data_IF_037085450878
#
_entry.id   IF_037085450878
#
_cell.length_a   1.000
_cell.length_b   1.000
_cell.length_c   1.000
_cell.angle_alpha   90.00
_cell.angle_beta   90.00
_cell.angle_gamma   90.00
#
_symmetry.space_group_name_H-M   'P 1'
#
loop_
_entity.id
_entity.type
_entity.pdbx_description
1 polymer ?
#
# COMPACT_ATOMS: atom_id res chain seq x y z
N UNK A 1 -6.89 4.08 -22.78
CA UNK A 1 -7.18 4.60 -21.34
C UNK A 1 -7.58 4.04 -20.59
N UNK A 2 -7.97 3.82 -19.14
CA UNK A 2 -8.02 2.85 -17.83
C UNK A 2 -8.82 4.04 -16.75
N UNK A 3 -9.85 3.72 -16.21
CA UNK A 3 -10.68 3.97 -15.41
C UNK A 3 -10.80 2.88 -14.07
N UNK A 4 -10.77 3.35 -13.17
CA UNK A 4 -11.14 2.47 -11.69
C UNK A 4 -11.92 3.37 -11.05
N UNK A 5 -12.99 2.38 -10.33
CA UNK A 5 -14.20 3.05 -9.22
C UNK A 5 -13.83 2.01 -8.62
N UNK A 6 -13.47 2.62 -7.02
CA UNK A 6 -13.56 1.97 -5.47
C UNK A 6 -14.28 2.59 -4.45
N UNK A 7 -15.01 1.54 -3.87
CA UNK A 7 -15.43 1.66 -2.62
C UNK A 7 -15.02 1.32 -1.65
N UNK A 8 -15.28 1.83 -0.31
CA UNK A 8 -14.87 1.55 0.52
C UNK A 8 -15.86 1.73 1.59
N UNK A 9 -16.54 0.73 2.66
CA UNK A 9 -17.35 0.64 3.97
C UNK A 9 -16.65 0.15 5.19
N UNK A 10 -17.15 0.85 5.97
CA UNK A 10 -16.89 0.60 7.38
C UNK A 10 -18.09 0.84 7.95
N UNK A 11 -18.39 0.05 9.43
CA UNK A 11 -19.88 0.74 9.97
C UNK A 11 -20.17 1.55 9.90
N UNK A 12 -19.54 2.87 10.28
CA UNK A 12 -19.40 4.19 10.34
C UNK A 12 -18.66 5.02 9.42
N UNK A 13 -18.14 4.69 8.19
CA UNK A 13 -17.60 5.79 7.40
C UNK A 13 -17.87 4.43 6.36
N UNK A 14 -18.21 5.31 5.08
CA UNK A 14 -18.13 4.80 3.52
C UNK A 14 -17.41 6.01 2.83
N UNK A 15 -16.83 5.38 1.81
CA UNK A 15 -16.28 6.65 0.79
C UNK A 15 -16.16 5.98 -0.27
N UNK A 16 -16.25 6.70 -0.97
CA UNK A 16 -15.97 6.38 -3.31
C UNK A 16 -14.84 6.95 -3.10
N UNK A 17 -13.57 6.55 -4.16
CA UNK A 17 -12.92 7.24 -5.47
C UNK A 17 -13.15 7.01 -6.55
N UNK A 18 -12.77 7.64 -7.72
CA UNK A 18 -12.87 7.10 -8.92
C UNK A 18 -11.59 7.26 -9.44
N UNK A 19 -10.44 7.22 -10.28
CA UNK A 19 -9.19 7.53 -10.73
C UNK A 19 -9.08 6.84 -12.42
N UNK A 20 -8.98 8.19 -13.10
CA UNK A 20 -8.83 8.23 -14.70
C UNK A 20 -6.97 7.88 -14.69
N UNK A 21 -6.57 7.26 -15.37
CA UNK A 21 -5.13 6.62 -16.09
C UNK A 21 -5.60 6.96 -17.53
N UNK A 22 -4.21 7.54 -17.68
CA UNK A 22 -3.78 7.61 -19.81
C UNK A 22 -2.39 7.33 -19.60
N UNK A 23 -1.72 6.87 -20.45
CA UNK A 23 -0.44 6.55 -20.98
C UNK A 23 0.19 7.44 -22.01
N UNK A 24 1.17 8.39 -22.26
CA UNK A 24 1.56 8.45 -22.77
C UNK A 24 3.47 8.80 -23.13
N UNK A 25 3.50 7.93 -23.61
CA UNK A 25 5.43 7.24 -24.27
C UNK A 25 5.27 6.55 -22.72
N UNK A 26 6.29 7.06 -22.32
CA UNK A 26 7.12 6.23 -21.09
C UNK A 26 6.95 6.84 -19.66
N UNK A 27 5.58 7.46 -20.00
CA UNK A 27 5.02 8.26 -18.62
C UNK A 27 3.39 8.00 -18.65
N UNK A 28 2.85 8.27 -17.52
CA UNK A 28 1.80 7.80 -17.35
C UNK A 28 0.93 9.10 -16.25
N UNK A 29 -0.18 9.20 -16.40
CA UNK A 29 -1.09 10.66 -16.17
C UNK A 29 -2.08 10.03 -15.40
N UNK A 30 -1.76 10.42 -14.40
CA UNK A 30 -3.35 9.86 -13.55
C UNK A 30 -4.36 10.98 -12.51
N UNK A 31 -5.16 11.02 -12.98
CA UNK A 31 -6.50 12.21 -11.91
C UNK A 31 -7.22 11.14 -10.81
N UNK A 32 -7.44 11.65 -9.79
CA UNK A 32 -8.12 11.04 -9.19
C UNK A 32 -9.17 11.90 -8.28
N UNK A 33 -10.74 11.36 -7.99
CA UNK A 33 -11.78 12.40 -7.43
C UNK A 33 -11.87 11.43 -6.13
N UNK A 34 -12.46 12.35 -5.02
CA UNK A 34 -12.57 11.36 -4.53
C UNK A 34 -14.97 12.10 -3.47
N UNK A 35 -15.41 11.74 -2.99
CA UNK A 35 -16.78 11.70 -2.49
C UNK A 35 -16.50 13.61 -2.20
N UNK A 36 -15.61 13.81 -1.05
CA UNK A 36 -15.35 15.27 -0.93
C UNK A 36 -15.53 16.04 -1.88
N UNK A 37 -15.46 15.61 -3.16
CA UNK A 37 -15.67 16.62 -4.05
C UNK A 37 -16.96 17.00 -4.01
N UNK A 38 -17.46 16.21 -4.28
CA UNK A 38 -19.37 16.55 -4.02
C UNK A 38 -20.36 16.89 -3.01
N UNK A 39 -19.47 16.56 -1.47
CA UNK A 39 -19.74 16.43 -0.67
C UNK A 39 -20.66 17.46 -0.37
N UNK A 40 -20.41 18.99 -0.98
CA UNK A 40 -21.09 20.36 -0.13
C UNK A 40 -20.69 21.08 -1.49
N UNK A 41 -21.04 20.31 -2.75
CA UNK A 41 -21.19 20.81 -4.08
C UNK A 41 -19.89 20.62 -4.60
N UNK A 42 -20.06 20.96 -5.89
CA UNK A 42 -18.73 20.66 -7.09
C UNK A 42 -17.43 22.03 -6.21
N UNK A 43 -16.32 20.99 -5.80
CA UNK A 43 -14.82 21.23 -5.38
C UNK A 43 -13.98 20.64 -6.18
N UNK A 44 -13.10 21.38 -5.56
CA UNK A 44 -11.43 20.68 -5.74
C UNK A 44 -10.97 19.75 -4.83
N UNK A 45 -12.08 19.31 -3.87
CA UNK A 45 -11.85 18.66 -2.37
C UNK A 45 -11.37 17.48 -3.02
N UNK A 46 -10.62 16.94 -2.33
CA UNK A 46 -10.59 15.20 -2.56
C UNK A 46 -9.90 14.88 -3.62
N UNK A 47 -9.67 16.16 -5.21
CA UNK A 47 -9.01 16.19 -6.35
C UNK A 47 -7.15 15.73 -5.89
N UNK A 48 -6.98 14.68 -6.41
CA UNK A 48 -5.66 14.31 -7.14
C UNK A 48 -4.98 14.63 -7.90
N UNK A 49 -3.55 14.54 -8.83
CA UNK A 49 -2.96 14.62 -9.83
C UNK A 49 -1.79 13.87 -9.60
N UNK A 50 -1.62 13.34 -10.32
CA UNK A 50 -0.44 12.07 -10.33
C UNK A 50 0.18 11.90 -12.01
N UNK A 51 1.65 12.29 -12.12
CA UNK A 51 2.46 11.36 -13.28
C UNK A 51 3.95 11.00 -12.79
N UNK A 52 3.91 9.67 -13.42
CA UNK A 52 4.99 9.16 -13.68
C UNK A 52 5.41 8.13 -14.52
N UNK A 53 6.75 7.73 -13.72
CA UNK A 53 7.25 6.75 -15.02
C UNK A 53 7.37 5.51 -14.29
N UNK A 54 7.00 4.64 -14.67
CA UNK A 54 7.07 3.20 -14.19
C UNK A 54 8.89 2.85 -13.91
N UNK A 55 9.21 2.23 -12.69
CA UNK A 55 9.87 2.42 -12.14
C UNK A 55 11.27 2.95 -12.05
N UNK A 56 10.71 4.23 -12.15
CA UNK A 56 11.97 5.84 -12.35
C UNK A 56 11.00 6.83 -11.43
N UNK A 57 9.89 7.15 -11.44
CA UNK A 57 9.34 8.03 -10.49
C UNK A 57 7.95 8.02 -10.59
N UNK A 58 7.71 8.84 -9.29
CA UNK A 58 5.70 9.47 -9.18
C UNK A 58 6.40 10.70 -8.65
N UNK A 59 5.71 11.68 -8.85
CA UNK A 59 4.92 13.06 -9.09
C UNK A 59 3.79 13.04 -8.64
N UNK A 60 2.98 12.76 -7.00
CA UNK A 60 1.62 13.22 -6.63
C UNK A 60 1.55 14.90 -6.02
N UNK A 61 0.45 15.22 -6.76
CA UNK A 61 0.21 16.78 -6.39
C UNK A 61 -1.22 16.53 -5.47
N UNK A 62 -1.36 17.36 -4.71
CA UNK A 62 -2.65 16.96 -3.62
C UNK A 62 -3.02 18.60 -3.71
N UNK A 63 -4.59 18.35 -4.49
CA UNK A 63 -5.33 20.11 -4.80
C UNK A 63 -5.29 20.35 -3.68
N UNK A 64 -6.17 20.05 -2.77
CA UNK A 64 -7.08 20.75 -1.43
C UNK A 64 -5.55 21.28 -0.77
N UNK A 65 -4.55 20.24 -0.56
CA UNK A 65 -3.46 20.94 0.40
C UNK A 65 -2.52 21.74 -0.70
N UNK A 66 -2.32 21.84 -1.25
CA UNK A 66 -1.57 21.97 -2.28
C UNK A 66 -0.02 21.65 -1.88
N UNK A 67 -0.13 20.28 -1.49
CA UNK A 67 0.76 20.08 -1.59
C UNK A 67 1.86 18.71 -2.63
N UNK A 68 3.14 18.72 -2.83
CA UNK A 68 3.45 17.38 -3.56
C UNK A 68 4.72 16.71 -2.75
N UNK A 69 4.43 15.70 -3.22
CA UNK A 69 5.06 13.97 -2.79
C UNK A 69 5.66 13.76 -4.13
N UNK A 70 7.22 14.00 -4.05
CA UNK A 70 7.83 13.26 -5.13
C UNK A 70 8.76 11.68 -4.54
N UNK A 71 8.50 10.49 -5.45
CA UNK A 71 8.98 9.38 -5.48
C UNK A 71 10.00 9.07 -6.17
N UNK A 72 11.43 9.09 -6.06
CA UNK A 72 12.53 8.37 -7.13
C UNK A 72 12.73 7.12 -6.95
N UNK A 73 12.88 6.34 -7.74
CA UNK A 73 13.44 4.79 -7.75
C UNK A 73 14.56 4.23 -8.43
N UNK A 74 15.21 3.86 -8.01
CA UNK A 74 16.11 3.66 -8.89
C UNK A 74 16.57 1.72 -8.11
N UNK A 75 17.53 1.09 -9.26
CA UNK A 75 17.65 0.23 -8.93
C UNK A 75 19.94 -0.14 -9.55
N UNK A 76 20.08 -0.33 -8.34
CA UNK A 76 21.52 -0.55 -8.52
C UNK A 76 21.92 -2.14 -7.97
N UNK A 77 23.16 -2.28 -8.93
CA UNK A 77 23.82 -4.10 -8.38
C UNK A 77 24.74 -4.23 -7.52
N UNK A 78 24.18 -4.89 -6.36
CA UNK A 78 24.89 -4.71 -5.29
C UNK A 78 25.01 -6.57 -5.28
N UNK A 79 26.72 -7.23 -5.47
CA UNK A 79 26.78 -8.26 -4.89
C UNK A 79 26.33 -9.45 -5.98
N UNK A 80 26.01 -8.80 -7.36
CA UNK A 80 25.34 -9.16 -8.49
C UNK A 80 24.09 -9.27 -8.58
N UNK A 81 23.47 -9.04 -7.11
CA UNK A 81 22.07 -8.95 -6.63
C UNK A 81 21.02 -7.14 -6.60
N UNK A 82 20.17 -7.46 -7.66
CA UNK A 82 19.69 -5.65 -7.59
C UNK A 82 18.95 -5.82 -6.35
N UNK A 83 19.70 -4.19 -5.88
CA UNK A 83 19.00 -3.74 -4.82
C UNK A 83 18.16 -2.30 -5.45
N UNK A 84 17.02 -2.61 -5.39
CA UNK A 84 15.79 -1.82 -4.97
C UNK A 84 15.87 -0.74 -3.83
N UNK A 85 16.04 0.80 -4.27
CA UNK A 85 16.31 2.16 -3.80
C UNK A 85 15.10 2.93 -3.91
N UNK A 86 14.47 3.28 -2.84
CA UNK A 86 13.02 4.31 -3.20
C UNK A 86 13.42 5.57 -2.21
N UNK A 87 13.59 6.51 -2.84
CA UNK A 87 13.38 8.13 -1.69
C UNK A 87 12.23 8.82 -2.03
N UNK A 88 11.62 8.64 -0.81
CA UNK A 88 10.35 9.99 -0.94
C UNK A 88 10.64 11.47 -0.39
N UNK A 89 10.28 12.08 -0.57
CA UNK A 89 9.21 13.50 -0.23
C UNK A 89 8.79 13.90 -0.29
N UNK A 90 7.81 14.53 0.58
CA UNK A 90 6.73 15.68 0.95
C UNK A 90 6.93 16.42 1.55
N UNK A 91 6.49 17.60 0.40
CA UNK A 91 7.04 18.78 0.62
C UNK A 91 6.42 19.75 2.00
N UNK A 92 5.00 19.60 1.57
CA UNK A 92 4.66 20.02 2.84
C UNK A 92 4.44 19.99 4.26
N UNK A 93 4.87 18.51 4.50
CA UNK A 93 5.24 18.14 5.70
C UNK A 93 6.22 17.89 5.82
N UNK A 94 7.34 18.37 5.28
CA UNK A 94 8.93 18.36 5.38
C UNK A 94 9.29 17.02 5.69
N UNK A 95 8.82 15.82 4.88
CA UNK A 95 9.50 14.47 5.49
C UNK A 95 9.92 14.23 4.48
N UNK A 96 10.67 13.09 4.92
CA UNK A 96 11.71 12.51 4.02
C UNK A 96 11.51 11.35 4.43
N UNK A 97 11.58 10.06 3.53
CA UNK A 97 11.91 8.84 3.98
C UNK A 97 12.90 7.90 2.62
N UNK A 98 13.35 6.98 3.26
CA UNK A 98 14.40 5.93 2.32
C UNK A 98 14.10 4.48 2.16
N UNK A 99 13.11 4.16 1.65
CA UNK A 99 13.27 2.38 1.29
C UNK A 99 14.31 1.94 0.84
N UNK A 100 15.06 0.32 1.24
CA UNK A 100 16.05 -0.16 0.34
C UNK A 100 15.12 -1.60 0.73
N UNK A 101 15.28 -2.64 -0.40
CA UNK A 101 15.39 -3.57 -0.40
C UNK A 101 16.30 -4.75 -1.62
N UNK A 102 16.69 -5.86 -0.96
CA UNK A 102 17.21 -6.95 -2.13
C UNK A 102 16.84 -8.44 -1.63
N UNK A 103 16.98 -9.10 -3.43
CA UNK A 103 15.89 -10.37 -3.04
C UNK A 103 17.34 -10.88 -3.34
N UNK A 104 17.11 -11.60 -2.20
CA UNK A 104 18.57 -13.17 -2.15
C UNK A 104 18.35 -14.10 -3.35
N UNK A 105 17.11 -14.89 -3.71
CA UNK A 105 16.60 -15.40 -4.30
C UNK A 105 15.04 -15.28 -4.53
N UNK A 106 14.39 -16.15 -5.14
CA UNK A 106 13.05 -15.75 -5.46
C UNK A 106 12.16 -16.07 -4.43
N UNK A 107 12.82 -16.60 -3.36
CA UNK A 107 11.85 -17.10 -2.03
C UNK A 107 11.89 -16.07 -0.75
N UNK A 108 13.25 -15.69 -0.72
CA UNK A 108 13.80 -14.75 0.26
C UNK A 108 14.35 -13.60 0.33
N UNK A 109 13.46 -12.10 0.85
CA UNK A 109 13.49 -10.90 0.85
C UNK A 109 13.82 -9.96 1.57
N UNK A 110 15.16 -9.16 1.85
CA UNK A 110 15.46 -8.35 2.90
C UNK A 110 15.21 -7.09 2.36
N UNK A 111 14.48 -5.84 3.03
CA UNK A 111 13.73 -4.58 3.01
C UNK A 111 13.79 -3.87 4.42
N UNK A 112 14.44 -2.89 4.40
CA UNK A 112 14.69 -1.54 5.02
C UNK A 112 14.08 -0.30 4.86
N UNK A 113 13.44 0.30 5.59
CA UNK A 113 13.13 1.70 5.74
C UNK A 113 13.47 2.72 6.89
N UNK A 114 14.03 3.53 6.38
CA UNK A 114 13.93 4.82 7.12
C UNK A 114 13.88 6.24 7.36
N UNK A 115 12.94 6.33 8.00
CA UNK A 115 12.36 7.93 8.26
C UNK A 115 12.85 9.23 8.48
N UNK A 116 13.42 9.88 7.80
CA UNK A 116 14.41 11.01 8.31
C UNK A 116 13.95 11.96 9.58
N UNK A 117 12.52 12.00 9.01
CA UNK A 117 11.70 13.39 9.90
C UNK A 117 11.38 12.35 11.58
N UNK A 118 11.05 11.36 11.30
CA UNK A 118 10.70 10.59 13.00
C UNK A 118 11.75 9.89 13.56
N UNK A 119 12.99 9.73 12.87
CA UNK A 119 13.99 8.53 13.05
C UNK A 119 13.45 7.02 13.15
N UNK A 120 12.57 6.87 12.64
CA UNK A 120 11.76 5.66 12.36
C UNK A 120 12.79 4.78 11.29
N UNK A 121 12.85 3.52 12.21
CA UNK A 121 13.64 2.24 11.50
C UNK A 121 12.86 1.20 11.11
N UNK A 122 12.30 0.50 10.22
CA UNK A 122 11.71 -0.84 9.70
C UNK A 122 12.95 -1.74 9.32
N UNK A 123 13.24 -3.02 9.56
CA UNK A 123 13.67 -3.75 9.09
C UNK A 123 12.45 -5.60 8.80
N UNK A 124 12.13 -5.10 7.21
CA UNK A 124 11.38 -6.53 6.99
C UNK A 124 11.84 -7.90 6.20
N UNK A 125 12.04 -9.02 6.60
CA UNK A 125 12.34 -10.30 6.26
C UNK A 125 11.17 -10.03 5.56
N UNK A 126 11.12 -11.01 4.28
CA UNK A 126 9.96 -12.00 3.55
C UNK A 126 10.50 -13.05 3.26
N UNK A 127 9.80 -13.98 3.72
CA UNK A 127 10.31 -15.83 2.95
C UNK A 127 8.76 -16.74 2.22
N UNK A 128 8.94 -16.60 1.33
CA UNK A 128 7.79 -17.32 0.42
C UNK A 128 7.97 -19.16 0.77
N UNK A 129 7.51 -20.04 1.47
CA UNK A 129 6.95 -20.82 1.58
C UNK A 129 6.39 -21.88 0.40
N UNK A 130 7.30 -23.40 0.60
CA UNK A 130 6.81 -23.90 -0.21
C UNK A 130 6.85 -24.00 -2.07
N UNK A 131 6.73 -25.14 -2.32
CA UNK A 131 7.11 -25.66 -4.30
C UNK A 131 6.36 -24.34 -5.06
N UNK A 132 5.07 -23.88 -4.64
CA UNK A 132 4.54 -22.84 -5.50
C UNK A 132 4.46 -21.42 -4.71
N UNK A 133 5.26 -21.31 -3.53
CA UNK A 133 5.64 -20.02 -2.98
C UNK A 133 4.17 -19.45 -2.39
N UNK A 134 3.12 -19.98 -2.05
CA UNK A 134 2.21 -19.48 -1.67
C UNK A 134 1.37 -19.18 -0.43
N UNK A 135 2.38 -19.09 0.58
CA UNK A 135 2.73 -19.30 1.88
C UNK A 135 3.82 -18.51 1.87
N UNK A 136 3.43 -16.72 2.37
CA UNK A 136 4.26 -15.89 2.49
C UNK A 136 4.78 -15.69 4.13
N UNK A 137 5.67 -15.83 4.46
CA UNK A 137 6.00 -14.67 6.22
C UNK A 137 6.99 -13.42 6.04
N UNK A 138 6.29 -12.85 6.44
CA UNK A 138 7.19 -11.46 6.86
C UNK A 138 7.12 -10.68 8.35
N UNK A 139 8.07 -11.26 8.95
CA UNK A 139 8.41 -10.73 10.00
C UNK A 139 9.10 -8.98 9.99
N UNK A 140 8.97 -8.18 10.98
CA UNK A 140 9.14 -6.98 10.83
C UNK A 140 9.45 -6.94 12.23
N UNK A 141 10.88 -6.13 12.11
CA UNK A 141 11.34 -5.61 13.66
C UNK A 141 11.44 -4.09 13.34
N UNK A 142 10.73 -3.34 14.37
CA UNK A 142 10.80 -1.66 14.24
C UNK A 142 11.95 -0.96 15.39
N UNK A 143 13.42 -1.32 15.02
CA UNK A 143 14.29 -0.79 15.60
C UNK A 143 14.05 0.55 16.46
N UNK A 144 12.85 1.27 16.61
CA UNK A 144 12.73 2.31 17.20
C UNK A 144 11.84 2.34 18.46
N UNK A 145 10.99 1.12 18.30
CA UNK A 145 10.13 0.39 18.89
C UNK A 145 11.02 -0.40 19.86
N UNK A 146 11.42 -1.43 19.22
CA UNK A 146 12.49 -2.19 19.87
C UNK A 146 10.82 -3.49 19.72
N UNK A 147 10.55 -3.56 18.55
CA UNK A 147 9.01 -4.38 18.42
C UNK A 147 9.10 -5.58 17.33
N UNK A 148 8.34 -6.61 17.35
CA UNK A 148 8.43 -7.29 16.41
C UNK A 148 6.84 -7.47 15.95
N UNK A 149 6.69 -6.94 14.32
CA UNK A 149 5.36 -7.33 13.93
C UNK A 149 5.86 -8.64 13.15
N UNK A 150 4.21 -8.76 12.28
CA UNK A 150 4.27 -10.32 12.03
C UNK A 150 3.15 -10.20 11.16
N UNK A 151 3.61 -11.04 9.90
CA UNK A 151 2.40 -10.96 9.02
C UNK A 151 2.57 -12.77 8.12
N UNK A 152 1.39 -13.39 7.95
CA UNK A 152 1.43 -14.27 6.86
C UNK A 152 0.41 -14.66 6.57
N UNK A 153 0.75 -14.72 4.66
CA UNK A 153 -0.17 -14.54 3.41
C UNK A 153 -0.26 -15.68 2.96
N UNK A 154 -1.34 -16.80 2.70
CA UNK A 154 -2.18 -17.48 2.03
C UNK A 154 -2.58 -16.70 0.85
N UNK A 155 -2.15 -17.53 -0.78
CA UNK A 155 -2.75 -17.30 -1.76
C UNK A 155 -3.02 -18.52 -2.39
N UNK A 156 -4.21 -18.03 -3.31
CA UNK A 156 -5.00 -19.25 -3.57
C UNK A 156 -5.24 -19.11 -5.21
N UNK A 157 -5.53 -20.41 -5.57
CA UNK A 157 -5.88 -20.14 -7.20
C UNK A 157 -7.31 -19.04 -7.45
N UNK A 158 -7.13 -18.24 -8.50
CA UNK A 158 -8.40 -17.59 -9.13
C UNK A 158 -8.05 -16.20 -8.43
N UNK A 159 -7.25 -16.14 -8.04
CA UNK A 159 -6.84 -14.84 -7.30
C UNK A 159 -6.88 -14.43 -5.73
N UNK A 160 -7.32 -15.46 -5.41
CA UNK A 160 -8.23 -15.33 -3.60
C UNK A 160 -6.53 -15.38 -2.44
N UNK A 161 -6.57 -14.00 -1.79
CA UNK A 161 -5.34 -14.57 -0.72
C UNK A 161 -6.11 -14.28 0.60
N UNK A 162 -5.24 -14.80 2.11
CA UNK A 162 -5.72 -14.74 3.07
C UNK A 162 -4.47 -14.10 3.59
N UNK A 163 -4.71 -13.07 4.31
CA UNK A 163 -3.69 -12.33 5.53
C UNK A 163 -3.87 -12.55 6.61
N UNK A 164 -2.79 -12.66 7.50
CA UNK A 164 -3.03 -12.45 8.93
C UNK A 164 -1.94 -11.95 9.26
N UNK A 165 -2.31 -10.66 10.61
CA UNK A 165 -1.21 -9.51 10.71
C UNK A 165 -1.16 -9.61 12.62
N UNK A 166 -0.60 -9.78 12.84
CA UNK A 166 -0.18 -9.35 14.64
C UNK A 166 1.09 -8.14 14.51
N UNK A 167 0.35 -7.03 15.26
CA UNK A 167 1.44 -5.67 15.71
C UNK A 167 1.61 -5.54 17.24
N UNK A 168 2.84 -6.14 17.27
CA UNK A 168 3.35 -6.23 18.99
C UNK A 168 3.18 -5.07 19.64
N UNK A 169 3.28 -3.94 19.26
CA UNK A 169 3.36 -3.05 20.20
C UNK A 169 2.10 -2.10 20.38
N UNK A 170 1.02 -2.35 19.10
CA UNK A 170 -0.31 -1.77 19.33
C UNK A 170 -1.28 -3.20 20.00
N UNK A 171 -0.80 -4.20 19.85
CA UNK A 171 -1.22 -5.82 20.37
C UNK A 171 -2.70 -5.61 19.57
N UNK A 172 -2.40 -5.50 17.89
CA UNK A 172 -3.80 -5.35 16.94
C UNK A 172 -3.32 -6.78 16.40
N UNK A 173 -4.56 -7.32 16.16
CA UNK A 173 -4.67 -8.66 15.15
C UNK A 173 -5.55 -8.28 13.91
N UNK A 174 -5.03 -8.40 12.66
CA UNK A 174 -5.86 -8.47 11.55
C UNK A 174 -5.91 -9.92 10.87
N UNK A 175 -6.89 -9.88 10.30
CA UNK A 175 -7.26 -10.56 8.80
C UNK A 175 -7.95 -10.15 7.74
N UNK A 176 -7.11 -10.08 6.82
CA UNK A 176 -7.23 -10.25 5.28
C UNK A 176 -7.59 -10.78 4.50
N UNK A 177 -9.20 -11.16 3.59
CA UNK A 177 -9.51 -11.66 2.65
C UNK A 177 -9.13 -10.97 1.41
N UNK A 178 -8.52 -11.00 0.47
CA UNK A 178 -8.65 -10.16 -0.91
C UNK A 178 -8.64 -11.64 -2.10
N UNK A 179 -9.26 -10.78 -3.23
CA UNK A 179 -9.55 -11.71 -4.77
C UNK A 179 -9.12 -9.98 -5.41
N UNK A 180 -7.66 -10.47 -6.22
CA UNK A 180 -7.51 -9.83 -7.74
C UNK A 180 -7.95 -10.41 -8.44
N UNK A 181 -9.18 -10.36 -9.15
CA UNK A 181 -9.67 -11.13 -10.66
C UNK A 181 -9.92 -10.21 -12.09
N UNK A 182 -9.45 -10.64 -12.67
CA UNK A 182 -10.05 -9.37 -14.04
C UNK A 182 -11.38 -10.13 -14.21
N UNK A 183 -11.97 -11.12 -13.92
CA UNK A 183 -13.48 -11.92 -14.08
C UNK A 183 -14.55 -11.01 -13.38
N UNK A 184 -14.14 -11.90 -11.89
CA UNK A 184 -15.28 -11.40 -10.92
C UNK A 184 -15.08 -10.09 -9.79
N UNK A 185 -13.89 -9.14 -10.82
CA UNK A 185 -13.80 -7.99 -9.63
C UNK A 185 -12.87 -8.21 -8.86
N UNK A 186 -12.45 -7.09 -8.06
CA UNK A 186 -11.70 -6.76 -7.19
C UNK A 186 -11.88 -6.64 -5.89
N UNK A 187 -11.80 -7.10 -4.81
CA UNK A 187 -12.14 -7.03 -3.46
C UNK A 187 -11.54 -7.11 -2.11
N UNK A 188 -11.36 -6.55 -0.94
CA UNK A 188 -10.93 -6.63 0.21
C UNK A 188 -11.90 -6.15 1.25
N UNK A 189 -11.50 -7.72 2.39
CA UNK A 189 -12.87 -7.74 3.63
C UNK A 189 -11.61 -8.01 4.42
N UNK A 190 -11.63 -6.37 5.76
CA UNK A 190 -10.80 -6.90 6.77
C UNK A 190 -11.29 -6.70 7.92
N UNK A 191 -10.72 -7.56 8.63
CA UNK A 191 -11.29 -7.43 9.99
C UNK A 191 -10.02 -7.23 11.14
N UNK A 192 -9.97 -6.41 11.87
CA UNK A 192 -9.47 -6.04 13.04
C UNK A 192 -9.91 -6.29 14.81
N UNK A 193 -8.53 -6.88 15.51
CA UNK A 193 -9.82 -6.61 16.98
C UNK A 193 -7.97 -5.92 17.86
N UNK A 194 -7.98 -5.10 18.53
CA UNK A 194 -7.34 -4.68 19.74
C UNK A 194 -7.43 -5.42 20.28
N UNK A 195 -6.60 -6.30 21.00
CA UNK A 195 -6.63 -7.42 22.09
C UNK A 195 -6.32 -6.99 23.28
N UNK A 196 -5.97 -5.50 23.73
CA UNK A 196 -6.01 -5.10 24.95
C UNK A 196 -7.21 -4.43 25.46
N UNK A 197 -8.06 -4.45 24.31
CA UNK A 197 -9.60 -3.73 24.94
C UNK A 197 -10.47 -5.03 25.16
N UNK A 198 -11.28 -4.84 26.62
CA UNK A 198 -12.03 -6.18 26.74
C UNK A 198 -13.57 -5.78 25.81
N UNK A 199 -13.78 -6.75 25.15
CA UNK A 199 -15.12 -6.93 25.17
C UNK A 199 -15.58 -6.12 23.66
N UNK A 200 -15.03 -5.81 23.14
CA UNK A 200 -15.00 -4.65 22.05
C UNK A 200 -15.06 -5.33 20.51
N UNK A 201 -16.29 -5.16 19.59
CA UNK A 201 -16.53 -5.95 18.32
C UNK A 201 -15.49 -5.52 16.94
N UNK A 202 -14.91 -6.79 16.77
CA UNK A 202 -14.07 -6.61 15.88
C UNK A 202 -13.89 -5.22 14.56
N UNK A 203 -13.08 -4.24 14.67
CA UNK A 203 -13.45 -3.32 13.15
C UNK A 203 -13.83 -3.91 11.89
N UNK A 204 -14.19 -3.60 11.50
CA UNK A 204 -14.72 -4.71 9.88
C UNK A 204 -14.78 -3.38 8.87
N UNK A 205 -14.16 -3.73 7.77
CA UNK A 205 -13.71 -2.25 6.70
C UNK A 205 -13.95 -4.13 5.32
N UNK A 206 -15.19 -3.28 4.37
CA UNK A 206 -14.67 -3.88 3.11
C UNK A 206 -14.70 -2.79 1.97
N UNK A 207 -14.08 -3.23 1.13
CA UNK A 207 -13.68 -3.06 -0.36
C UNK A 207 -13.68 -3.27 -1.44
N UNK A 208 -14.02 -2.46 -2.59
CA UNK A 208 -14.57 -3.28 -3.70
C UNK A 208 -13.70 -2.24 -4.88
N UNK A 209 -13.08 -2.60 -6.03
CA UNK A 209 -12.86 -2.17 -6.99
C UNK A 209 -12.74 -2.46 -8.39
N UNK A 210 -13.97 -1.73 -9.13
CA UNK A 210 -13.99 -2.32 -10.54
C UNK A 210 -13.26 -1.26 -11.23
N UNK A 211 -11.87 -1.69 -12.77
CA UNK A 211 -11.68 -1.36 -13.20
C UNK A 211 -11.87 -1.43 -15.07
N UNK A 212 -11.73 -0.60 -15.47
CA UNK A 212 -12.33 -0.27 -17.18
C UNK A 212 -11.23 0.10 -17.86
N UNK A 213 -11.26 -0.74 -19.33
CA UNK A 213 -10.37 -0.38 -20.11
C UNK A 213 -11.05 0.88 -21.00
N UNK A 214 -10.90 1.72 -21.29
CA UNK A 214 -11.35 2.83 -22.07
C UNK A 214 -11.00 3.55 -23.74
#
# INVERSE_FOLDING_TARGET
>A
MKASLKGRYEPDKSSAAATLTFDAGDTRFKASITDATFAKGPSLNGLGLSVEKPGSFIIDYNVPQQDFRFQFMNTLQLLEKPFSLTYTHVLGARQTAVDGSVAFDPANKLSANYNFSSGNCKVKYVYAHGELRRTILEPIYDVSKNTWDFSVTRKFEGGDSLKATYQTSSKLLGLEWSRDSKLNGCFKVCASLNMMETNVMPKLMVESTLNYDI
#
